data_IF_500069074775
#
_entry.id   IF_500069074775
#
_cell.length_a   1.000
_cell.length_b   1.000
_cell.length_c   1.000
_cell.angle_alpha   90.00
_cell.angle_beta   90.00
_cell.angle_gamma   90.00
#
_symmetry.space_group_name_H-M   'P 1'
#
loop_
_entity.id
_entity.type
_entity.pdbx_description
1 polymer ?
#
# COMPACT_ATOMS: atom_id res chain seq x y z
N UNK A 1 3.63 1.05 17.35
CA UNK A 1 3.08 1.18 16.18
C UNK A 1 4.23 1.30 14.90
N UNK A 2 4.75 0.62 13.85
CA UNK A 2 5.42 0.75 12.79
C UNK A 2 4.75 1.17 11.38
N UNK A 3 4.60 2.42 11.04
CA UNK A 3 4.26 2.71 9.70
C UNK A 3 4.83 2.60 8.54
N UNK A 4 4.77 2.06 7.62
CA UNK A 4 6.00 1.71 6.55
C UNK A 4 4.84 2.85 5.38
N UNK A 5 6.28 3.19 4.68
CA UNK A 5 5.57 4.34 4.05
C UNK A 5 6.29 4.58 2.93
N UNK A 6 6.39 4.27 1.68
CA UNK A 6 6.82 4.40 0.07
C UNK A 6 7.92 5.89 0.21
N UNK A 7 6.89 7.26 0.67
CA UNK A 7 7.84 8.13 0.59
C UNK A 7 8.03 9.05 1.94
N UNK A 8 9.04 9.73 2.20
CA UNK A 8 9.59 10.29 3.60
C UNK A 8 8.31 10.99 3.96
N UNK A 9 7.10 10.73 4.02
CA UNK A 9 5.65 11.71 4.58
C UNK A 9 5.99 12.60 5.43
N UNK A 10 6.77 12.42 6.55
CA UNK A 10 7.21 12.89 7.51
C UNK A 10 8.09 14.62 6.87
N UNK A 11 9.07 14.44 6.13
CA UNK A 11 10.13 15.42 5.34
C UNK A 11 9.03 16.09 4.48
N UNK A 12 7.66 15.65 3.63
CA UNK A 12 7.15 16.21 2.75
C UNK A 12 5.78 17.47 3.24
N UNK A 13 5.33 16.62 4.72
CA UNK A 13 4.32 17.59 5.46
C UNK A 13 5.11 18.68 5.97
N UNK A 14 6.46 18.37 6.22
CA UNK A 14 7.14 19.91 6.85
C UNK A 14 7.76 21.10 5.59
N UNK A 15 7.74 20.32 4.63
CA UNK A 15 8.01 20.88 3.37
C UNK A 15 7.11 21.76 2.53
N UNK A 16 5.71 20.89 2.78
CA UNK A 16 4.56 21.63 2.24
C UNK A 16 3.67 21.65 2.48
N UNK A 17 3.11 21.10 3.97
CA UNK A 17 2.19 20.93 4.49
C UNK A 17 1.24 21.82 4.93
N UNK A 18 1.97 23.18 5.17
CA UNK A 18 1.26 24.45 5.08
C UNK A 18 0.37 24.93 3.92
N UNK A 19 0.88 24.55 2.39
CA UNK A 19 0.47 24.88 1.48
C UNK A 19 -0.86 23.73 1.24
N UNK A 20 -0.50 22.19 1.10
CA UNK A 20 -1.26 21.15 1.02
C UNK A 20 -2.42 21.16 2.11
N UNK A 21 -2.54 21.68 3.06
CA UNK A 21 -3.06 21.40 4.35
C UNK A 21 -3.64 22.70 4.93
N UNK A 22 -5.34 22.79 5.23
CA UNK A 22 -5.43 23.80 6.05
C UNK A 22 -4.75 23.94 7.53
N UNK A 23 -5.04 25.62 7.83
CA UNK A 23 -4.39 25.79 9.69
C UNK A 23 -4.47 24.71 10.24
N UNK A 24 -5.98 24.45 10.46
CA UNK A 24 -6.97 23.22 11.31
C UNK A 24 -6.00 22.03 11.68
N UNK A 25 -5.70 21.70 9.81
CA UNK A 25 -5.68 20.38 9.72
C UNK A 25 -4.09 19.69 9.80
N UNK A 26 -3.38 20.85 9.56
CA UNK A 26 -1.65 21.01 9.49
C UNK A 26 -1.26 20.60 10.95
N UNK A 27 -1.05 21.11 12.00
CA UNK A 27 -0.96 20.79 13.29
C UNK A 27 -1.18 19.41 13.67
N UNK A 28 -2.48 19.10 13.25
CA UNK A 28 -2.91 17.37 13.65
C UNK A 28 -2.21 16.15 12.95
N UNK A 29 -1.52 16.77 11.77
CA UNK A 29 -0.68 15.63 11.29
C UNK A 29 0.94 16.02 11.70
N UNK A 30 1.13 17.09 12.03
CA UNK A 30 2.20 17.11 12.48
C UNK A 30 2.44 16.73 13.73
N UNK A 31 1.84 16.28 14.55
CA UNK A 31 1.20 15.69 16.07
C UNK A 31 1.36 14.23 15.88
N UNK A 32 0.96 13.46 15.27
CA UNK A 32 0.69 12.18 14.95
C UNK A 32 1.66 11.58 14.20
N UNK A 33 2.32 12.51 13.12
CA UNK A 33 3.62 11.50 12.35
C UNK A 33 4.89 11.69 12.82
N UNK A 34 5.10 12.88 13.72
CA UNK A 34 6.33 13.44 14.30
C UNK A 34 6.38 13.35 15.68
N UNK A 35 4.99 13.89 16.86
CA UNK A 35 5.28 14.29 18.28
C UNK A 35 4.89 13.06 18.81
N UNK A 36 4.21 11.66 18.47
CA UNK A 36 3.61 10.61 19.15
C UNK A 36 4.81 9.53 19.06
N UNK A 37 5.38 9.59 20.51
CA UNK A 37 6.31 8.63 20.88
C UNK A 37 6.14 6.97 20.59
N UNK A 38 4.86 6.97 20.03
CA UNK A 38 4.38 5.68 20.23
C UNK A 38 4.44 5.21 18.56
N UNK A 39 4.33 5.67 17.22
CA UNK A 39 4.36 5.84 16.17
C UNK A 39 5.94 6.16 15.26
N UNK A 40 6.28 5.09 15.11
CA UNK A 40 7.92 5.07 13.89
C UNK A 40 7.08 4.99 12.26
N UNK A 41 7.63 5.89 11.53
CA UNK A 41 7.18 5.90 10.23
C UNK A 41 8.93 5.80 9.63
N UNK A 42 8.46 4.66 9.11
CA UNK A 42 10.09 3.78 8.51
C UNK A 42 9.63 4.64 6.81
N UNK A 43 10.46 4.77 6.12
CA UNK A 43 10.59 4.88 4.63
C UNK A 43 10.69 3.40 3.90
N UNK A 44 10.01 2.59 3.09
CA UNK A 44 10.69 1.59 2.66
C UNK A 44 9.92 1.84 1.02
N UNK A 45 11.20 1.28 0.11
CA UNK A 45 10.84 1.45 -1.24
C UNK A 45 10.71 -0.62 -1.53
N UNK A 46 10.31 -1.43 -0.51
CA UNK A 46 10.52 -2.86 -0.80
C UNK A 46 9.23 -2.97 -0.11
N UNK A 47 7.74 -2.73 -0.32
CA UNK A 47 6.73 -3.21 0.57
C UNK A 47 6.09 -4.49 -0.45
N UNK A 48 5.77 -5.94 0.01
CA UNK A 48 5.01 -6.83 -0.98
C UNK A 48 3.90 -6.25 -0.85
N UNK A 49 3.06 -6.08 -1.40
CA UNK A 49 1.73 -5.60 -2.13
C UNK A 49 1.17 -6.70 -1.41
N UNK A 50 1.37 -7.88 -1.55
CA UNK A 50 0.46 -9.34 -0.85
C UNK A 50 0.29 -8.47 0.92
N UNK A 51 1.21 -8.32 1.70
CA UNK A 51 1.12 -7.93 3.11
C UNK A 51 0.68 -6.89 3.45
N UNK A 52 -0.16 -5.82 2.80
CA UNK A 52 -1.50 -5.25 2.88
C UNK A 52 -2.63 -6.07 2.81
N UNK A 53 -3.02 -7.05 2.01
CA UNK A 53 -3.87 -8.06 2.83
C UNK A 53 -3.91 -8.77 3.85
N UNK A 54 -2.86 -9.06 4.33
CA UNK A 54 -2.46 -9.70 5.97
C UNK A 54 -2.96 -8.93 7.00
N UNK A 55 -3.84 -8.71 7.83
CA UNK A 55 -4.52 -7.93 9.03
C UNK A 55 -3.31 -7.54 10.08
N UNK A 56 -2.42 -8.62 9.77
CA UNK A 56 -1.53 -8.72 10.98
C UNK A 56 0.20 -8.15 10.46
N UNK A 57 0.42 -6.79 10.70
CA UNK A 57 1.46 -6.10 10.72
C UNK A 57 2.71 -6.92 10.98
N UNK A 58 3.49 -7.31 9.98
CA UNK A 58 4.87 -8.01 10.79
C UNK A 58 4.91 -9.72 10.52
N UNK A 59 3.75 -10.56 10.16
CA UNK A 59 3.94 -12.00 9.75
C UNK A 59 4.52 -11.47 8.05
N UNK A 60 5.01 -12.81 7.98
CA UNK A 60 5.64 -12.93 6.65
C UNK A 60 4.66 -13.90 6.10
N UNK A 61 3.83 -13.02 5.04
CA UNK A 61 2.87 -13.43 4.22
C UNK A 61 2.87 -14.21 2.84
N UNK A 62 2.86 -15.40 3.80
CA UNK A 62 3.18 -16.37 3.35
C UNK A 62 1.34 -16.54 1.84
N UNK A 63 1.18 -15.71 1.33
CA UNK A 63 0.15 -15.84 -0.23
C UNK A 63 0.85 -16.81 -1.09
N UNK A 64 0.26 -18.09 -1.30
CA UNK A 64 0.67 -19.37 -2.57
C UNK A 64 0.25 -18.60 -3.46
N UNK A 65 0.84 -17.50 -4.30
CA UNK A 65 -0.11 -16.64 -5.37
C UNK A 65 -0.53 -17.82 -6.75
N UNK A 66 0.75 -19.17 -6.16
CA UNK A 66 -0.25 -20.06 -7.58
C UNK A 66 -1.17 -21.16 -7.16
N UNK A 67 -1.53 -21.11 -5.62
CA UNK A 67 -2.93 -21.55 -5.54
C UNK A 67 -4.11 -20.97 -5.99
N UNK A 68 -3.93 -19.34 -5.88
CA UNK A 68 -4.85 -18.18 -5.87
C UNK A 68 -4.93 -17.71 -7.24
N UNK A 69 -4.01 -17.80 -8.05
CA UNK A 69 -3.94 -17.79 -9.29
C UNK A 69 -5.18 -19.82 -9.99
N UNK A 70 -4.46 -20.61 -9.67
CA UNK A 70 -5.37 -21.98 -10.34
C UNK A 70 -6.44 -21.65 -9.99
N UNK A 71 -7.02 -21.84 -8.40
CA UNK A 71 -8.34 -21.82 -8.22
C UNK A 71 -9.39 -20.75 -8.97
N UNK A 72 -9.08 -19.71 -9.39
CA UNK A 72 -9.43 -18.42 -10.23
C UNK A 72 -9.21 -18.75 -11.42
N UNK A 73 -8.44 -19.30 -12.17
CA UNK A 73 -8.46 -19.37 -13.45
C UNK A 73 -9.45 -20.86 -13.24
N UNK A 74 -9.43 -21.81 -12.64
CA UNK A 74 -10.03 -22.87 -12.49
C UNK A 74 -11.68 -22.55 -12.60
N UNK A 75 -11.97 -21.55 -11.64
CA UNK A 75 -13.25 -20.97 -11.69
C UNK A 75 -13.89 -20.63 -12.74
N UNK A 76 -13.28 -19.92 -13.73
CA UNK A 76 -13.61 -19.57 -14.99
C UNK A 76 -13.09 -20.18 -16.27
N UNK A 77 -13.90 -21.20 -16.69
CA UNK A 77 -14.08 -22.10 -17.95
C UNK A 77 -13.93 -21.66 -18.75
N UNK A 78 -14.02 -20.32 -19.07
CA UNK A 78 -14.41 -19.63 -20.44
C UNK A 78 -13.07 -18.79 -20.54
N UNK A 79 -12.62 -18.31 -19.45
CA UNK A 79 -11.00 -17.50 -19.45
C UNK A 79 -9.90 -18.47 -20.33
N UNK A 80 -9.95 -18.18 -21.35
CA UNK A 80 -8.99 -18.96 -22.06
C UNK A 80 -7.44 -18.00 -22.55
N UNK A 81 -6.08 -18.15 -22.77
CA UNK A 81 -5.14 -17.44 -23.08
C UNK A 81 -4.78 -16.96 -24.41
N UNK A 82 -5.94 -17.19 -25.21
CA UNK A 82 -6.48 -16.88 -26.79
C UNK A 82 -6.40 -15.18 -26.72
N UNK A 83 -5.58 -14.48 -27.55
CA UNK A 83 -6.14 -12.80 -27.64
C UNK A 83 -7.35 -12.83 -28.34
N UNK A 84 -7.68 -11.71 -27.98
CA UNK A 84 -9.40 -11.77 -27.99
C UNK A 84 -9.52 -11.18 -29.65
N UNK A 85 -9.79 -11.76 -30.47
CA UNK A 85 -9.60 -11.48 -31.88
C UNK A 85 -10.36 -10.50 -32.39
N UNK A 86 -11.52 -9.57 -31.83
CA UNK A 86 -11.80 -8.48 -32.04
C UNK A 86 -11.53 -7.47 -31.43
N UNK A 87 -9.99 -7.12 -31.62
CA UNK A 87 -9.65 -5.33 -32.35
C UNK A 87 -8.76 -5.76 -33.19
N UNK A 88 -10.38 -5.17 -33.96
CA UNK A 88 -10.11 -4.81 -35.52
C UNK A 88 -9.69 -3.50 -35.20
N UNK A 89 -8.27 -3.28 -35.93
CA UNK A 89 -7.50 -2.54 -36.26
C UNK A 89 -8.27 -1.50 -37.48
#
# INVERSE_FOLDING_TARGET
>A
MTVLVSHAASAELEVKGGHWLSPQRFPKYQAIMREQDDVEVVVTNIVNPASFLSRNQGEPVYDDCLETIEATYSSHPDLKDTPFNDAKT
#
